data_IF_928267561757
#
_entry.id   IF_928267561757
#
_cell.length_a   1.000
_cell.length_b   1.000
_cell.length_c   1.000
_cell.angle_alpha   90.00
_cell.angle_beta   90.00
_cell.angle_gamma   90.00
#
_symmetry.space_group_name_H-M   'P 1'
#
loop_
_entity.id
_entity.type
_entity.pdbx_description
1 polymer ?
#
# COMPACT_ATOMS: atom_id res chain seq x y z
N UNK A 1 16.07 5.21 9.98
CA UNK A 1 14.68 5.47 9.74
C UNK A 1 14.22 6.26 8.39
N UNK A 2 13.60 6.04 7.56
CA UNK A 2 13.58 6.82 6.61
C UNK A 2 12.10 7.41 6.12
N UNK A 3 12.07 8.90 6.37
CA UNK A 3 10.69 9.36 6.37
C UNK A 3 9.91 9.75 4.88
N UNK A 4 8.96 9.67 4.96
CA UNK A 4 7.91 9.33 3.37
C UNK A 4 6.21 10.29 3.24
N UNK A 5 6.82 11.39 3.44
CA UNK A 5 5.62 12.54 3.06
C UNK A 5 4.76 12.20 1.91
N UNK A 6 3.41 11.70 2.63
CA UNK A 6 2.20 11.07 1.33
C UNK A 6 0.97 13.01 0.98
N UNK A 7 1.63 12.96 -0.37
CA UNK A 7 0.10 13.62 -0.55
C UNK A 7 -0.97 13.52 -0.89
N UNK A 8 -2.04 14.11 -0.82
CA UNK A 8 -3.59 13.29 -0.84
C UNK A 8 -3.68 12.78 -2.45
N UNK A 9 -3.01 12.65 -3.40
CA UNK A 9 -2.88 12.44 -4.24
C UNK A 9 -2.60 10.82 -4.58
N UNK A 10 -1.63 10.31 -3.56
CA UNK A 10 -0.77 9.40 -2.96
C UNK A 10 -1.39 8.71 -2.42
N UNK A 11 -2.23 8.85 -1.17
CA UNK A 11 -2.90 8.50 -0.20
C UNK A 11 -4.27 7.76 -0.56
N UNK A 12 -4.81 8.31 -1.54
CA UNK A 12 -6.11 8.20 -2.40
C UNK A 12 -5.73 6.63 -3.11
N UNK A 13 -4.36 6.68 -3.67
CA UNK A 13 -4.34 5.44 -3.87
C UNK A 13 -4.24 4.37 -2.98
N UNK A 14 -4.43 4.31 -1.86
CA UNK A 14 -4.94 3.12 -1.12
C UNK A 14 -6.18 2.48 -0.28
N UNK A 15 -7.03 3.68 -1.16
CA UNK A 15 -8.38 4.02 -0.43
C UNK A 15 -9.48 3.82 -1.36
N UNK A 16 -9.05 4.54 -2.81
CA UNK A 16 -9.98 4.52 -4.03
C UNK A 16 -8.52 4.34 -5.11
N UNK A 17 -8.17 2.87 -4.96
CA UNK A 17 -7.21 3.27 -6.84
C UNK A 17 -7.62 3.37 -7.47
N UNK A 18 -7.04 3.82 -8.33
CA UNK A 18 -6.98 4.19 -9.81
C UNK A 18 -6.26 3.88 -10.65
N UNK A 19 -4.97 3.34 -10.13
CA UNK A 19 -3.84 2.80 -10.88
C UNK A 19 -3.42 1.48 -9.69
N UNK A 20 -3.54 0.18 -10.36
CA UNK A 20 -2.61 -0.85 -9.49
C UNK A 20 -1.58 -0.84 -9.15
N UNK A 21 -0.50 -0.64 -9.64
CA UNK A 21 0.60 -0.27 -9.62
C UNK A 21 0.72 0.97 -8.59
N UNK A 22 -0.03 1.76 -8.76
CA UNK A 22 0.51 3.01 -7.62
C UNK A 22 -0.23 2.66 -6.04
N UNK A 23 -1.16 1.73 -6.23
CA UNK A 23 -2.04 1.00 -5.03
C UNK A 23 -0.58 0.49 -4.43
N UNK A 24 -0.07 -0.76 -5.23
CA UNK A 24 0.21 -1.58 -4.82
C UNK A 24 1.81 -0.71 -4.48
N UNK A 25 2.32 0.18 -4.86
CA UNK A 25 3.53 0.92 -4.35
C UNK A 25 3.05 1.55 -2.72
N UNK A 26 2.38 2.09 -2.74
CA UNK A 26 1.52 2.80 -1.33
C UNK A 26 1.53 1.65 -0.46
N UNK A 27 0.87 0.43 -0.58
CA UNK A 27 0.75 -0.71 0.11
C UNK A 27 2.32 -0.76 0.61
N UNK A 28 3.37 -1.33 -0.06
CA UNK A 28 4.60 -1.64 -0.05
C UNK A 28 5.28 -0.65 1.32
N UNK A 29 4.73 0.82 1.03
CA UNK A 29 4.80 1.56 2.17
C UNK A 29 4.40 1.60 3.81
N UNK A 30 3.32 1.68 3.34
CA UNK A 30 2.37 1.23 4.67
C UNK A 30 3.20 -0.34 5.51
N UNK A 31 3.14 -1.12 4.54
CA UNK A 31 4.40 -2.34 5.21
C UNK A 31 5.66 -2.21 5.74
N UNK A 32 5.99 -1.39 5.08
CA UNK A 32 7.89 -1.30 5.71
C UNK A 32 8.12 -0.25 6.99
N UNK A 33 8.59 -1.13 8.09
CA UNK A 33 8.73 -1.00 9.63
C UNK A 33 9.94 -0.29 9.14
N UNK A 34 10.84 0.19 8.28
CA UNK A 34 11.97 1.04 7.99
C UNK A 34 11.71 2.32 7.71
N UNK A 35 10.31 2.53 7.36
CA UNK A 35 9.73 4.09 6.70
C UNK A 35 8.47 4.10 7.89
N UNK A 36 8.79 5.74 8.30
CA UNK A 36 7.54 6.66 9.03
C UNK A 36 6.69 7.54 8.00
N UNK A 37 5.31 6.72 7.36
CA UNK A 37 4.89 7.71 6.69
C UNK A 37 4.14 8.54 7.35
N UNK A 38 4.38 10.08 6.60
CA UNK A 38 3.43 11.33 7.18
C UNK A 38 2.77 11.81 6.14
N UNK A 39 1.41 12.51 6.96
CA UNK A 39 0.28 13.31 5.74
C UNK A 39 0.36 14.40 6.59
N UNK A 40 0.51 15.73 5.83
CA UNK A 40 0.40 16.84 6.15
C UNK A 40 -1.45 16.76 6.74
N UNK A 41 -1.38 18.10 7.87
CA UNK A 41 -3.04 18.17 8.04
C UNK A 41 -3.86 18.40 7.11
N UNK A 42 -3.77 19.07 6.11
CA UNK A 42 -4.19 19.72 5.27
C UNK A 42 -4.38 18.91 4.25
N UNK A 43 -4.15 18.03 3.92
CA UNK A 43 -4.25 16.79 2.88
C UNK A 43 -4.60 15.85 3.53
N UNK A 44 -4.92 14.93 4.44
CA UNK A 44 -5.77 14.57 5.45
C UNK A 44 -7.14 15.06 5.30
N UNK A 45 -7.25 16.47 5.48
CA UNK A 45 -8.92 17.10 5.36
C UNK A 45 -8.98 16.69 3.99
N UNK A 46 -7.84 16.84 3.03
CA UNK A 46 -8.66 17.00 1.74
C UNK A 46 -8.92 15.64 1.00
N UNK A 47 -8.32 14.18 1.85
CA UNK A 47 -8.12 12.75 1.23
C UNK A 47 -9.78 12.67 1.74
N UNK A 48 -10.23 13.23 3.45
CA UNK A 48 -11.49 13.15 3.82
C UNK A 48 -12.64 13.67 2.82
N UNK A 49 -12.42 14.80 2.56
CA UNK A 49 -13.29 16.11 0.97
C UNK A 49 -13.02 15.33 0.01
N UNK A 50 -12.24 14.52 -0.53
CA UNK A 50 -12.15 13.45 -1.48
C UNK A 50 -13.44 12.49 -1.82
N UNK A 51 -13.57 11.73 -0.27
CA UNK A 51 -14.55 10.69 0.46
C UNK A 51 -15.85 11.35 0.06
N UNK A 52 -16.03 12.62 0.25
CA UNK A 52 -17.37 13.25 0.09
C UNK A 52 -17.60 13.40 -1.61
N UNK A 53 -16.64 14.25 -2.06
CA UNK A 53 -17.05 14.38 -3.35
C UNK A 53 -17.19 12.65 -4.06
N UNK A 54 -16.30 12.12 -3.71
CA UNK A 54 -16.80 10.61 -4.52
C UNK A 54 -18.33 10.34 -3.83
N UNK A 55 -19.06 10.33 -2.82
CA UNK A 55 -19.86 10.06 -2.86
C UNK A 55 -21.04 10.87 -3.68
N UNK A 56 -20.92 12.20 -3.51
CA UNK A 56 -21.58 13.24 -4.30
C UNK A 56 -21.38 12.98 -5.71
N UNK A 57 -20.96 12.56 -6.15
CA UNK A 57 -20.33 12.25 -8.06
C UNK A 57 -21.17 11.00 -7.78
N UNK A 58 -20.95 10.33 -7.50
CA UNK A 58 -21.76 9.01 -7.36
C UNK A 58 -23.50 8.55 -7.58
N UNK A 59 -24.20 9.73 -6.45
CA UNK A 59 -25.53 10.32 -6.82
C UNK A 59 -25.96 10.34 -8.29
N UNK A 60 -24.74 11.35 -8.80
CA UNK A 60 -25.05 11.23 -10.21
C UNK A 60 -24.77 10.10 -11.57
N UNK A 61 -24.72 9.36 -11.05
CA UNK A 61 -23.96 7.99 -11.85
C UNK A 61 -24.45 6.40 -11.32
N UNK A 62 -24.70 5.47 -12.44
CA UNK A 62 -25.44 4.38 -11.82
C UNK A 62 -24.99 3.35 -11.00
N UNK A 63 -23.78 4.06 -10.34
CA UNK A 63 -23.56 3.29 -9.09
C UNK A 63 -22.58 4.16 -7.95
N UNK A 64 -23.74 4.60 -6.93
CA UNK A 64 -23.51 5.60 -6.31
C UNK A 64 -22.96 4.93 -4.44
N UNK A 65 -21.81 5.46 -4.58
CA UNK A 65 -21.07 4.85 -3.53
C UNK A 65 -21.94 5.13 -2.07
N UNK A 66 -22.14 4.47 -1.12
CA UNK A 66 -23.23 4.40 -0.51
C UNK A 66 -22.56 5.50 0.52
N UNK A 67 -23.55 5.92 1.58
CA UNK A 67 -22.94 6.48 3.04
C UNK A 67 -22.08 5.55 3.83
N UNK A 68 -22.70 4.22 3.74
CA UNK A 68 -21.64 3.22 4.59
C UNK A 68 -20.37 3.14 4.07
N UNK A 69 -20.65 3.06 3.07
CA UNK A 69 -18.89 2.84 2.02
C UNK A 69 -18.15 4.15 2.27
N UNK A 70 -18.73 5.44 2.45
CA UNK A 70 -17.65 6.60 2.60
C UNK A 70 -17.55 6.57 4.16
N UNK A 71 -18.38 6.30 4.95
CA UNK A 71 -17.65 6.30 6.60
C UNK A 71 -16.85 5.05 6.89
N UNK A 72 -16.98 3.86 6.21
CA UNK A 72 -16.15 2.82 6.16
C UNK A 72 -14.22 3.38 5.51
N UNK A 73 -14.63 4.41 4.79
CA UNK A 73 -13.26 4.98 3.96
C UNK A 73 -12.28 6.02 5.28
N UNK A 74 -13.30 6.53 5.46
CA UNK A 74 -13.13 7.52 6.76
C UNK A 74 -12.88 6.57 8.14
N UNK A 75 -13.59 5.36 8.47
CA UNK A 75 -12.96 4.75 9.35
C UNK A 75 -11.76 3.79 9.08
N UNK A 76 -11.48 3.55 8.30
CA UNK A 76 -10.20 2.80 7.74
C UNK A 76 -8.76 4.17 7.80
N UNK A 77 -8.75 5.17 7.39
CA UNK A 77 -8.38 6.19 7.29
C UNK A 77 -7.84 6.34 8.83
N UNK A 78 -9.02 6.57 9.82
CA UNK A 78 -8.24 7.10 11.30
C UNK A 78 -7.75 5.81 11.58
N UNK A 79 -8.44 4.87 11.26
CA UNK A 79 -7.77 3.43 12.02
C UNK A 79 -6.01 3.12 11.71
N UNK A 80 -5.67 3.57 10.26
CA UNK A 80 -4.01 3.53 10.11
C UNK A 80 -3.45 4.83 10.91
N UNK A 81 -4.00 5.79 11.04
CA UNK A 81 -3.52 6.50 12.36
C UNK A 81 -3.69 6.38 13.67
N UNK A 82 -4.62 5.62 14.33
CA UNK A 82 -4.39 5.12 15.53
C UNK A 82 -3.37 3.77 15.41
N UNK A 83 -3.54 2.99 14.41
CA UNK A 83 -2.68 2.42 14.78
C UNK A 83 -0.91 2.82 14.39
N UNK A 84 -0.96 4.22 14.35
CA UNK A 84 0.73 4.71 13.96
C UNK A 84 1.06 4.24 12.52
N UNK A 85 0.34 3.79 11.78
CA UNK A 85 0.68 3.12 10.33
C UNK A 85 0.88 4.35 9.55
N UNK A 86 0.09 5.70 9.55
CA UNK A 86 0.30 7.00 9.38
C UNK A 86 0.33 8.41 10.09
N UNK A 87 1.11 8.94 10.06
CA UNK A 87 0.94 10.06 11.04
C UNK A 87 1.21 11.35 10.36
N UNK A 88 -0.16 11.74 11.37
CA UNK A 88 -0.73 13.00 10.44
C UNK A 88 0.52 14.27 10.88
N UNK A 89 1.10 14.95 10.19
CA UNK A 89 2.11 16.10 10.62
C UNK A 89 1.42 18.18 11.04
N UNK A 90 1.34 18.27 12.32
CA UNK A 90 0.76 19.05 12.44
C UNK A 90 1.60 20.75 11.53
N UNK A 91 0.32 21.11 11.15
CA UNK A 91 0.51 22.69 10.59
C UNK A 91 1.69 23.92 11.33
N UNK A 92 2.47 23.85 11.63
CA UNK A 92 3.23 24.75 12.50
C UNK A 92 3.92 25.82 12.14
N UNK A 93 4.50 26.77 13.11
CA UNK A 93 5.11 28.19 12.58
C UNK A 93 6.45 27.73 11.56
N UNK A 94 6.89 26.88 11.86
CA UNK A 94 8.11 26.25 11.55
C UNK A 94 8.53 26.21 9.77
N UNK A 95 6.74 25.15 9.55
CA UNK A 95 6.84 24.91 7.94
C UNK A 95 6.74 26.49 7.35
N UNK A 96 5.92 27.59 7.81
CA UNK A 96 5.76 28.77 7.22
C UNK A 96 7.13 29.14 6.65
N UNK A 97 8.14 29.06 7.61
CA UNK A 97 9.68 30.04 7.50
C UNK A 97 10.29 29.42 5.94
N UNK A 98 9.78 28.77 5.29
CA UNK A 98 10.14 27.89 3.98
C UNK A 98 9.26 28.76 2.53
N UNK A 99 8.18 28.99 3.39
CA UNK A 99 7.13 29.47 2.21
C UNK A 99 7.66 30.23 0.82
N UNK A 100 8.14 31.51 1.20
CA UNK A 100 8.73 31.97 0.57
C UNK A 100 9.70 31.50 -0.79
N UNK A 101 10.92 30.72 0.01
CA UNK A 101 11.34 29.80 -1.07
C UNK A 101 11.04 28.89 -1.39
N UNK A 102 10.10 28.06 -1.30
CA UNK A 102 8.97 27.31 -2.11
C UNK A 102 8.19 28.26 -3.33
N UNK A 103 7.84 28.92 -2.78
CA UNK A 103 6.91 29.91 -3.50
C UNK A 103 8.12 30.39 -4.94
N UNK A 104 9.43 30.81 -4.63
CA UNK A 104 10.31 31.77 -5.50
C UNK A 104 10.57 30.47 -6.56
N UNK A 105 10.99 29.13 -6.06
CA UNK A 105 11.34 28.16 -6.62
C UNK A 105 10.18 27.47 -7.59
N UNK A 106 8.99 27.59 -7.04
CA UNK A 106 7.53 27.28 -7.89
C UNK A 106 7.47 28.57 -9.35
N UNK A 107 7.65 29.39 -9.00
CA UNK A 107 7.70 30.56 -9.99
C UNK A 107 8.82 30.57 -10.99
N UNK A 108 9.93 30.24 -10.80
CA UNK A 108 11.49 29.55 -11.29
C UNK A 108 11.17 28.97 -12.28
N UNK A 109 10.03 27.73 -12.25
CA UNK A 109 10.35 26.22 -12.82
C UNK A 109 9.04 26.63 -13.46
N UNK A 110 7.72 27.41 -13.52
CA UNK A 110 6.69 27.25 -14.28
C UNK A 110 7.18 28.29 -15.25
N UNK A 111 7.32 27.62 -16.96
CA UNK A 111 7.14 28.38 -17.72
C UNK A 111 5.97 28.54 -18.11
N UNK A 112 4.55 29.04 -17.04
CA UNK A 112 3.57 29.48 -17.17
C UNK A 112 2.82 29.74 -15.83
N UNK A 113 4.08 30.38 -15.35
CA UNK A 113 3.86 31.08 -14.14
C UNK A 113 2.33 30.43 -12.86
N UNK A 114 2.29 29.23 -12.90
CA UNK A 114 1.78 28.12 -12.31
C UNK A 114 2.09 28.65 -10.84
N UNK A 115 1.93 29.16 -10.07
CA UNK A 115 1.46 29.39 -8.34
C UNK A 115 1.12 28.11 -7.77
N UNK A 116 2.05 27.41 -7.36
CA UNK A 116 2.22 25.57 -6.13
C UNK A 116 0.66 26.30 -4.89
N UNK A 117 0.19 25.43 -5.13
CA UNK A 117 -1.18 25.62 -4.22
C UNK A 117 -0.48 25.23 -2.79
N UNK A 118 -1.28 25.77 -1.70
CA UNK A 118 -1.29 26.08 -0.32
C UNK A 118 -0.89 24.25 0.24
N UNK A 119 -1.51 23.25 -0.77
CA UNK A 119 -1.67 22.05 0.31
C UNK A 119 -0.11 21.26 -0.60
N UNK A 120 -0.11 21.61 -1.45
CA UNK A 120 1.09 21.34 -2.19
C UNK A 120 2.71 21.83 -1.67
N UNK A 121 2.27 23.34 -1.41
CA UNK A 121 3.22 23.68 -0.44
C UNK A 121 3.62 22.95 0.47
N UNK A 122 2.67 22.76 1.50
CA UNK A 122 2.65 22.25 2.74
C UNK A 122 3.30 20.76 2.56
N UNK A 123 2.79 20.42 1.98
CA UNK A 123 3.65 18.87 1.52
C UNK A 123 5.60 18.87 1.25
N UNK A 124 5.47 19.86 0.55
CA UNK A 124 7.32 20.34 0.11
C UNK A 124 7.24 20.62 1.66
N UNK A 125 7.30 22.11 2.35
CA UNK A 125 7.77 22.60 3.74
C UNK A 125 7.61 20.85 4.21
N UNK A 126 6.34 19.74 4.68
CA UNK A 126 6.50 19.17 5.73
C UNK A 126 8.42 17.98 5.40
N UNK A 127 8.47 17.84 3.93
CA UNK A 127 9.42 17.11 3.40
C UNK A 127 10.47 18.03 3.57
N UNK A 128 10.54 19.28 3.87
CA UNK A 128 11.99 20.11 3.81
C UNK A 128 12.49 19.57 5.39
N UNK A 129 11.12 19.96 6.20
CA UNK A 129 11.80 20.06 7.64
C UNK A 129 11.90 18.44 7.93
N UNK A 130 11.16 17.54 7.46
CA UNK A 130 12.07 16.47 8.13
C UNK A 130 13.14 15.53 7.17
N UNK A 131 13.16 16.02 6.35
CA UNK A 131 15.11 16.19 5.50
C UNK A 131 16.03 16.82 6.64
N UNK A 132 15.66 18.26 7.30
CA UNK A 132 16.76 18.72 8.38
C UNK A 132 16.40 17.78 9.49
N UNK A 133 15.76 17.52 9.62
CA UNK A 133 15.77 16.37 11.41
C UNK A 133 16.79 14.73 11.28
N UNK A 134 16.72 14.76 9.68
CA UNK A 134 16.87 13.18 8.95
C UNK A 134 18.24 13.21 9.58
N UNK A 135 19.14 12.17 9.80
CA UNK A 135 20.64 12.23 10.01
C UNK A 135 21.35 11.20 8.66
N UNK A 136 22.84 11.56 8.17
CA UNK A 136 23.19 11.41 7.22
C UNK A 136 22.91 9.94 6.53
N UNK A 137 22.27 9.15 7.44
CA UNK A 137 21.85 7.71 6.55
C UNK A 137 20.30 7.81 6.55
N UNK A 138 19.85 8.84 6.60
CA UNK A 138 18.07 8.61 6.59
C UNK A 138 17.91 9.73 5.67
N UNK A 139 16.59 9.23 4.76
CA UNK A 139 16.26 10.36 3.55
C UNK A 139 15.07 10.62 3.61
N UNK A 140 14.80 11.70 3.03
CA UNK A 140 12.89 11.81 3.24
C UNK A 140 12.55 11.76 1.61
N UNK A 141 11.49 11.36 1.64
CA UNK A 141 11.13 11.22 0.16
C UNK A 141 9.62 11.60 -0.13
N UNK A 142 9.18 12.37 -0.88
CA UNK A 142 7.74 13.17 -1.30
C UNK A 142 7.41 12.04 -2.24
N UNK A 143 5.72 11.77 -2.26
CA UNK A 143 4.89 10.88 -2.95
C UNK A 143 3.97 11.42 -3.28
N UNK A 144 3.93 12.02 -4.68
CA UNK A 144 2.82 12.70 -5.20
C UNK A 144 2.59 12.36 -6.74
N UNK A 145 1.50 12.53 -7.42
CA UNK A 145 0.97 12.91 -8.81
C UNK A 145 0.73 13.64 -9.04
N UNK A 146 0.96 15.26 -8.66
CA UNK A 146 1.25 16.21 -8.84
C UNK A 146 2.51 16.53 -9.85
N UNK A 147 2.39 16.68 -10.77
CA UNK A 147 4.04 16.84 -11.95
C UNK A 147 4.70 18.48 -11.50
N UNK A 148 3.82 19.37 -10.78
CA UNK A 148 4.46 20.79 -10.66
C UNK A 148 5.28 20.42 -8.92
N UNK A 149 3.99 19.59 -8.24
CA UNK A 149 4.79 19.84 -6.74
C UNK A 149 6.24 18.99 -6.99
N UNK A 150 6.00 18.21 -7.65
CA UNK A 150 7.21 17.04 -8.04
C UNK A 150 8.31 17.58 -8.42
N UNK A 151 8.38 18.68 -9.27
CA UNK A 151 9.55 19.46 -10.07
C UNK A 151 9.79 20.72 -9.06
N UNK A 152 9.35 21.42 -7.99
CA UNK A 152 9.57 22.21 -7.00
C UNK A 152 10.10 21.05 -5.91
N UNK A 153 9.54 20.02 -5.56
CA UNK A 153 10.25 19.42 -4.60
C UNK A 153 11.30 19.13 -4.79
N UNK A 154 11.84 18.55 -6.47
CA UNK A 154 13.10 18.03 -6.73
C UNK A 154 13.93 19.45 -6.73
N UNK A 155 13.60 20.29 -7.13
CA UNK A 155 14.72 21.32 -7.55
C UNK A 155 15.02 22.30 -5.96
N UNK A 156 14.23 21.75 -4.81
CA UNK A 156 14.55 22.04 -3.61
C UNK A 156 15.35 20.84 -2.94
N UNK A 157 15.62 19.71 -3.85
CA UNK A 157 16.83 19.04 -3.21
C UNK A 157 15.42 17.60 -2.13
N UNK A 158 14.62 17.51 -2.68
CA UNK A 158 13.69 16.59 -1.69
C UNK A 158 13.30 15.94 -3.09
N UNK A 159 14.14 14.24 -2.63
CA UNK A 159 13.64 13.39 -3.75
C UNK A 159 11.62 12.47 -3.44
N UNK A 160 11.05 12.86 -4.90
CA UNK A 160 9.95 13.35 -5.04
C UNK A 160 9.55 11.89 -5.86
N UNK A 161 8.55 11.00 -5.82
CA UNK A 161 8.52 9.59 -6.74
C UNK A 161 7.07 10.04 -6.68
N UNK A 162 6.45 9.80 -8.46
CA UNK A 162 4.99 9.55 -8.89
C UNK A 162 4.70 7.87 -8.61
N UNK A 163 3.66 7.75 -7.32
CA UNK A 163 3.74 6.50 -7.67
C UNK A 163 2.95 5.42 -8.84
N UNK A 164 2.64 6.27 -9.76
CA UNK A 164 2.09 5.87 -10.95
C UNK A 164 2.91 5.39 -12.18
N UNK A 165 4.11 6.22 -11.93
CA UNK A 165 5.16 6.45 -13.22
C UNK A 165 6.21 5.30 -12.72
N UNK A 166 6.63 5.07 -11.31
CA UNK A 166 7.64 4.57 -10.91
C UNK A 166 7.32 2.87 -10.45
N UNK A 167 8.02 1.97 -10.35
CA UNK A 167 8.00 0.48 -9.73
C UNK A 167 8.65 0.31 -8.96
N UNK A 168 8.49 -0.43 -7.77
CA UNK A 168 9.05 -0.83 -6.68
C UNK A 168 10.89 -1.33 -7.10
N UNK A 169 10.73 -1.78 -8.21
CA UNK A 169 12.15 -1.89 -8.39
C UNK A 169 13.31 -0.70 -8.79
N UNK A 170 12.13 0.70 -8.74
CA UNK A 170 13.03 1.88 -9.26
C UNK A 170 13.30 2.75 -8.06
N UNK A 171 12.55 2.23 -6.74
CA UNK A 171 12.80 2.69 -5.81
C UNK A 171 13.81 2.52 -4.99
N UNK A 172 14.43 3.30 -4.13
CA UNK A 172 15.80 3.36 -3.11
C UNK A 172 15.63 1.87 -2.55
N UNK A 173 16.75 1.26 -2.24
CA UNK A 173 17.04 -0.02 -1.60
C UNK A 173 16.41 -0.18 -0.05
N UNK A 174 15.93 1.17 0.76
CA UNK A 174 15.33 0.83 1.77
C UNK A 174 13.41 0.90 1.48
N UNK A 175 13.17 0.55 0.33
CA UNK A 175 11.93 0.35 -0.07
C UNK A 175 12.01 -1.31 -0.60
N UNK A 176 13.00 -2.02 -0.89
CA UNK A 176 13.65 -3.29 -1.23
C UNK A 176 12.85 -4.58 -0.80
N UNK A 177 12.03 -4.90 -1.17
CA UNK A 177 11.10 -5.58 -0.58
C UNK A 177 12.07 -7.37 -0.27
N UNK A 178 13.47 -7.52 -0.64
CA UNK A 178 14.33 -8.60 -0.41
C UNK A 178 14.63 -8.60 1.03
N UNK A 179 14.23 -7.57 1.85
CA UNK A 179 14.52 -7.50 3.16
C UNK A 179 13.14 -8.50 3.98
N UNK A 180 12.34 -8.29 3.38
CA UNK A 180 11.18 -9.82 3.77
C UNK A 180 12.34 -10.72 2.90
N UNK A 181 13.06 -11.78 3.71
CA UNK A 181 13.48 -12.93 3.10
C UNK A 181 12.13 -13.92 2.67
N UNK A 182 12.20 -13.63 1.36
CA UNK A 182 11.56 -14.83 0.77
C UNK A 182 12.11 -16.20 1.03
N UNK A 183 11.59 -16.50 2.45
CA UNK A 183 12.14 -18.20 2.60
C UNK A 183 10.75 -18.56 1.46
N UNK A 184 11.55 -19.63 1.12
CA UNK A 184 11.11 -20.59 -0.07
C UNK A 184 10.05 -21.58 0.53
N UNK A 185 9.04 -21.03 0.28
CA UNK A 185 7.92 -21.64 1.75
C UNK A 185 7.53 -22.85 0.46
N UNK A 186 8.40 -23.97 0.60
CA UNK A 186 7.65 -24.82 -0.58
C UNK A 186 5.78 -25.21 0.29
N UNK A 187 4.99 -24.92 -0.54
CA UNK A 187 3.80 -25.16 -0.12
C UNK A 187 3.62 -26.48 -0.89
N UNK A 188 2.81 -27.22 -0.18
CA UNK A 188 2.26 -28.64 -0.22
C UNK A 188 1.04 -28.97 -0.14
N UNK A 189 0.46 -29.07 -0.78
CA UNK A 189 -1.05 -29.47 -1.16
C UNK A 189 -1.42 -30.91 -1.23
N UNK A 190 -1.97 -31.46 -0.39
CA UNK A 190 -2.71 -33.01 -0.34
C UNK A 190 -3.75 -33.27 -0.04
N UNK A 191 -5.04 -33.82 -0.97
CA UNK A 191 -6.26 -33.99 -0.88
C UNK A 191 -6.23 -35.29 -0.01
N UNK A 192 -6.78 -34.56 0.92
CA UNK A 192 -7.37 -35.48 2.13
C UNK A 192 -8.09 -37.13 1.98
N UNK A 193 -8.55 -36.72 0.88
CA UNK A 193 -9.62 -37.56 0.22
C UNK A 193 -8.85 -39.01 -0.34
N UNK A 194 -8.75 -38.68 -1.67
CA UNK A 194 -7.59 -39.32 -2.69
C UNK A 194 -6.58 -39.76 -2.39
N UNK A 195 -5.29 -38.85 -1.47
CA UNK A 195 -4.36 -38.43 -1.71
C UNK A 195 -3.47 -38.59 -2.13
N UNK A 196 -3.64 -37.86 -3.24
CA UNK A 196 -2.77 -37.20 -4.33
C UNK A 196 -2.65 -35.75 -3.92
N UNK A 197 -1.17 -35.72 -4.10
CA UNK A 197 -0.94 -34.43 -3.80
C UNK A 197 0.54 -33.42 -4.36
N UNK A 198 0.28 -32.49 -4.90
CA UNK A 198 1.24 -31.60 -5.88
C UNK A 198 2.35 -31.20 -4.54
N UNK A 199 3.45 -30.58 -5.70
CA UNK A 199 4.29 -30.05 -4.93
C UNK A 199 4.23 -28.53 -5.33
N UNK A 200 4.06 -27.48 -4.57
CA UNK A 200 4.36 -26.43 -5.57
C UNK A 200 5.49 -25.66 -5.16
N UNK A 201 6.44 -26.05 -5.72
CA UNK A 201 7.78 -25.36 -5.78
C UNK A 201 7.97 -24.17 -6.75
N UNK A 202 7.60 -23.32 -6.02
CA UNK A 202 6.60 -21.73 -6.50
C UNK A 202 7.98 -20.90 -6.17
N UNK A 203 8.36 -20.76 -7.28
CA UNK A 203 9.50 -18.74 -7.18
C UNK A 203 8.01 -18.30 -7.63
N UNK A 204 6.44 -19.02 -7.94
CA UNK A 204 5.53 -17.33 -8.58
C UNK A 204 4.51 -17.18 -7.52
N UNK A 205 4.43 -16.29 -7.34
CA UNK A 205 3.47 -15.04 -6.72
C UNK A 205 2.23 -16.25 -5.86
N UNK A 206 2.29 -16.34 -4.72
CA UNK A 206 0.88 -16.81 -4.28
C UNK A 206 0.40 -15.66 -3.34
N UNK A 207 -0.78 -15.15 -4.16
CA UNK A 207 -2.05 -14.13 -3.43
C UNK A 207 -3.06 -14.46 -2.08
N UNK A 208 -2.16 -14.60 -0.47
CA UNK A 208 -2.94 -14.26 0.38
C UNK A 208 -4.08 -13.23 0.37
N UNK A 209 -5.47 -13.47 0.59
CA UNK A 209 -6.47 -12.76 0.46
C UNK A 209 -6.94 -12.53 1.95
N UNK A 210 -7.47 -12.16 2.18
CA UNK A 210 -8.16 -11.94 3.99
C UNK A 210 -9.39 -12.63 4.31
N UNK A 211 -9.51 -13.45 3.23
CA UNK A 211 -10.00 -14.69 3.12
C UNK A 211 -9.41 -16.23 3.05
N UNK A 212 -7.92 -16.01 2.85
CA UNK A 212 -7.23 -16.98 2.17
C UNK A 212 -6.01 -17.20 0.98
N UNK A 213 -5.75 -18.47 0.64
CA UNK A 213 -4.95 -18.92 0.17
C UNK A 213 -5.37 -18.57 -1.61
N UNK A 214 -5.13 -17.98 -1.95
CA UNK A 214 -5.37 -18.02 -3.59
C UNK A 214 -4.18 -19.08 -4.82
N UNK A 215 -4.37 -20.28 -5.35
CA UNK A 215 -3.56 -21.04 -5.97
C UNK A 215 -4.09 -20.85 -7.43
N UNK A 216 -3.37 -20.50 -8.34
CA UNK A 216 -3.60 -20.49 -9.60
C UNK A 216 -3.51 -22.31 -10.12
N UNK A 217 -4.26 -22.53 -10.54
CA UNK A 217 -4.09 -24.32 -10.87
C UNK A 217 -4.30 -24.43 -12.67
N UNK A 218 -3.31 -25.41 -12.87
CA UNK A 218 -3.90 -25.82 -14.12
C UNK A 218 -4.34 -27.33 -14.06
N UNK A 219 -5.39 -26.93 -14.73
CA UNK A 219 -6.74 -27.82 -14.89
C UNK A 219 -6.04 -29.46 -14.03
N UNK A 220 -7.85 -29.54 -13.48
CA UNK A 220 -8.48 -30.80 -13.33
C UNK A 220 -8.49 -31.84 -12.07
N UNK A 221 -6.99 -31.66 -10.54
CA UNK A 221 -7.27 -32.59 -9.81
C UNK A 221 -8.00 -32.19 -8.56
N UNK A 222 -8.49 -31.15 -8.58
CA UNK A 222 -9.10 -30.68 -7.64
C UNK A 222 -10.87 -30.21 -7.59
N UNK A 223 -11.46 -30.97 -6.89
CA UNK A 223 -12.75 -30.62 -6.82
C UNK A 223 -13.33 -29.32 -5.30
N UNK A 224 -14.43 -28.58 -5.95
CA UNK A 224 -15.11 -27.97 -4.92
C UNK A 224 -16.08 -28.95 -3.87
N UNK A 225 -15.10 -28.51 -2.61
CA UNK A 225 -15.42 -29.05 -1.31
C UNK A 225 -14.35 -30.13 -1.15
N UNK A 226 -13.74 -30.66 -1.87
CA UNK A 226 -12.39 -31.07 -1.36
C UNK A 226 -11.58 -30.50 -0.30
N UNK A 227 -11.43 -31.50 0.63
CA UNK A 227 -10.38 -31.19 1.82
C UNK A 227 -8.91 -31.02 1.70
N UNK A 228 -8.53 -30.25 1.74
CA UNK A 228 -6.70 -29.46 1.33
C UNK A 228 -6.01 -29.61 2.67
N UNK A 229 -5.09 -30.36 3.04
CA UNK A 229 -4.32 -30.16 4.11
C UNK A 229 -2.97 -28.88 3.01
N UNK A 230 -3.08 -27.95 3.84
CA UNK A 230 -1.78 -26.77 3.91
C UNK A 230 -0.54 -27.39 4.73
N UNK A 231 0.38 -27.48 4.30
CA UNK A 231 1.85 -27.54 5.24
C UNK A 231 2.65 -26.22 4.71
N UNK A 232 3.08 -25.56 5.52
CA UNK A 232 4.09 -24.51 5.58
C UNK A 232 5.07 -25.17 6.05
N UNK A 233 6.13 -24.90 5.45
CA UNK A 233 7.44 -25.19 5.61
C UNK A 233 8.71 -24.13 5.48
N UNK A 234 9.26 -23.42 6.69
CA UNK A 234 10.20 -22.71 6.03
C UNK A 234 11.74 -23.18 5.84
N UNK A 235 12.20 -22.91 4.51
CA UNK A 235 13.05 -23.73 4.61
C UNK A 235 14.06 -25.29 4.38
N UNK A 236 12.61 -26.13 4.89
CA UNK A 236 13.41 -27.44 5.86
C UNK A 236 12.05 -28.83 5.12
N UNK A 237 12.87 -29.88 5.69
CA UNK A 237 12.32 -31.27 5.79
C UNK A 237 10.47 -30.83 6.17
N UNK A 238 9.57 -31.71 5.64
CA UNK A 238 8.31 -31.74 6.20
C UNK A 238 7.79 -32.01 7.50
N UNK A 239 8.58 -32.59 8.41
CA UNK A 239 8.39 -32.91 9.75
C UNK A 239 8.11 -31.89 10.61
N UNK A 240 8.51 -30.70 10.34
CA UNK A 240 8.08 -29.65 11.26
C UNK A 240 7.48 -28.15 10.52
N UNK A 241 6.57 -28.44 9.66
CA UNK A 241 5.52 -27.58 8.97
C UNK A 241 4.43 -27.92 9.89
N UNK A 242 4.09 -26.50 9.90
CA UNK A 242 2.62 -26.05 10.51
C UNK A 242 1.58 -26.62 9.44
N UNK A 243 0.84 -27.29 9.95
CA UNK A 243 0.04 -27.98 8.94
C UNK A 243 -1.55 -27.23 8.86
N UNK A 244 -2.84 -26.78 8.36
CA UNK A 244 -3.72 -25.89 8.00
C UNK A 244 -4.40 -26.47 7.21
N UNK A 245 -5.82 -26.94 7.74
CA UNK A 245 -6.95 -27.64 6.72
C UNK A 245 -7.88 -26.70 6.08
N UNK A 246 -7.74 -26.15 5.18
CA UNK A 246 -8.93 -25.14 3.75
C UNK A 246 -9.75 -26.34 3.34
N UNK A 247 -10.70 -25.57 2.55
CA UNK A 247 -11.62 -26.26 1.52
C UNK A 247 -11.37 -25.40 0.56
N UNK A 248 -11.59 -26.52 -0.42
CA UNK A 248 -11.58 -26.27 -2.24
C UNK A 248 -12.82 -25.50 -1.83
N UNK A 249 -12.78 -23.90 -2.73
CA UNK A 249 -14.22 -23.38 -3.17
C UNK A 249 -13.78 -22.95 -4.82
N UNK A 250 -14.51 -22.72 -5.55
CA UNK A 250 -14.88 -22.01 -6.69
C UNK A 250 -14.54 -20.17 -6.54
N UNK A 251 -13.89 -19.89 -7.18
CA UNK A 251 -13.75 -18.52 -7.42
C UNK A 251 -14.58 -18.36 -8.84
N UNK A 252 -15.00 -17.11 -8.98
CA UNK A 252 -15.77 -16.29 -10.13
C UNK A 252 -14.91 -16.52 -11.62
N UNK A 253 -14.06 -16.97 -11.79
CA UNK A 253 -12.94 -17.04 -12.81
C UNK A 253 -12.45 -18.12 -13.25
N UNK A 254 -12.96 -19.64 -12.58
CA UNK A 254 -12.66 -20.70 -12.70
C UNK A 254 -11.28 -21.39 -12.12
N UNK A 255 -10.86 -20.10 -11.44
CA UNK A 255 -9.38 -20.50 -10.28
C UNK A 255 -10.31 -21.48 -9.38
N UNK A 256 -9.95 -22.15 -8.11
CA UNK A 256 -10.32 -22.48 -7.38
C UNK A 256 -9.41 -22.06 -6.11
N UNK A 257 -9.99 -21.35 -5.54
CA UNK A 257 -9.89 -20.88 -3.75
C UNK A 257 -9.67 -21.87 -2.75
N UNK A 258 -8.65 -21.34 -1.89
CA UNK A 258 -8.97 -22.45 -0.84
C UNK A 258 -9.38 -21.30 0.45
N UNK A 259 -10.70 -21.60 1.35
CA UNK A 259 -10.90 -20.95 2.62
C UNK A 259 -10.24 -22.46 3.43
N UNK A 260 -9.58 -21.06 4.37
CA UNK A 260 -8.93 -22.33 5.73
C UNK A 260 -9.80 -22.61 6.61
N UNK A 261 -10.42 -23.25 7.18
CA UNK A 261 -10.89 -23.55 8.49
C UNK A 261 -10.52 -22.71 9.46
N UNK A 262 -10.78 -22.37 9.92
CA UNK A 262 -10.56 -21.66 11.76
C UNK A 262 -9.88 -22.91 12.50
N UNK A 263 -8.69 -22.85 13.07
CA UNK A 263 -8.45 -23.60 13.71
C UNK A 263 -9.57 -23.70 15.11
N UNK A 264 -9.98 -25.14 14.86
CA UNK A 264 -10.99 -25.39 15.69
C UNK A 264 -9.87 -25.26 17.47
N UNK A 265 -10.51 -24.17 18.29
CA UNK A 265 -9.99 -24.05 19.57
C UNK A 265 -9.96 -25.28 20.10
N UNK A 266 -8.83 -25.64 20.54
CA UNK A 266 -8.57 -26.74 20.74
C UNK A 266 -8.77 -26.38 22.66
N UNK A 267 -10.24 -27.15 23.41
CA UNK A 267 -10.42 -27.52 24.57
C UNK A 267 -9.61 -28.46 24.70
#
# INVERSE_FOLDING_TARGET
MHYCVLDTSAILQRFQPTDQNAQYLIDVLYQNTKIELYIPYVCFSEVIQQFYNAHKKSQLTSTPMSITERSGLINRLRQDVKDGKLNPYPTEASLFARTEEIFNQSFTITARNRVIDMADMLVIATGLELNSLSSSAEETYIFSSDCHLFDVATALGIKCFNPRLVTVDQMPECFDRRMFKRNPVSLHAICKDCNTGDVYGSTRIIDICEYGICIEQPKKNINIGDRINFSISPGGSWKDADTRIGVAVRSENDRVGVLLEEPLSLN
#
